data_IF_852100174683
#
_entry.id   IF_852100174683
#
_cell.length_a   1.000
_cell.length_b   1.000
_cell.length_c   1.000
_cell.angle_alpha   90.00
_cell.angle_beta   90.00
_cell.angle_gamma   90.00
#
_symmetry.space_group_name_H-M   'P 1'
#
loop_
_entity.id
_entity.type
_entity.pdbx_description
1 polymer ?
#
# COMPACT_ATOMS: atom_id res chain seq x y z
N UNK A 1 5.25 9.71 -25.82
CA UNK A 1 5.83 9.59 -24.51
C UNK A 1 6.39 8.68 -24.14
N UNK A 2 6.76 7.54 -24.01
CA UNK A 2 7.25 6.40 -23.20
C UNK A 2 8.58 6.28 -24.10
N UNK A 3 8.35 6.33 -25.42
CA UNK A 3 9.64 5.90 -26.50
C UNK A 3 10.50 7.17 -26.58
N UNK A 4 9.83 8.46 -26.16
CA UNK A 4 10.48 9.36 -26.15
C UNK A 4 11.28 9.48 -25.31
N UNK A 5 11.22 9.11 -23.93
CA UNK A 5 11.98 8.66 -22.44
C UNK A 5 12.61 7.72 -22.74
N UNK A 6 13.21 7.22 -23.72
CA UNK A 6 13.36 5.95 -23.46
C UNK A 6 13.24 4.68 -22.56
N UNK A 7 11.89 4.46 -22.02
CA UNK A 7 11.46 3.61 -20.94
C UNK A 7 10.92 2.29 -21.67
N UNK A 8 11.26 1.26 -21.33
CA UNK A 8 10.73 -0.20 -21.65
C UNK A 8 9.60 -0.21 -20.61
N UNK A 9 7.86 -0.77 -21.50
CA UNK A 9 6.73 -0.98 -20.92
C UNK A 9 6.81 -2.43 -20.53
N UNK A 10 6.55 -2.71 -19.85
CA UNK A 10 5.74 -3.98 -18.96
C UNK A 10 4.89 -4.09 -18.54
N UNK A 11 4.22 -5.30 -19.29
CA UNK A 11 2.56 -5.35 -19.31
C UNK A 11 2.65 -6.72 -19.97
N UNK A 12 1.46 -7.84 -19.54
CA UNK A 12 0.26 -8.56 -20.53
C UNK A 12 0.00 -7.79 -20.84
N UNK A 13 -0.90 -7.54 -22.23
CA UNK A 13 -1.59 -6.99 -22.37
C UNK A 13 -3.13 -7.73 -22.67
N UNK A 14 -2.78 -9.24 -22.72
CA UNK A 14 -3.92 -10.24 -22.45
C UNK A 14 -4.66 -10.61 -20.90
N UNK A 15 -3.81 -9.60 -19.81
CA UNK A 15 -4.09 -9.30 -18.68
C UNK A 15 -4.87 -8.43 -18.06
N UNK A 16 -6.02 -8.82 -17.71
CA UNK A 16 -6.59 -7.36 -17.00
C UNK A 16 -6.23 -7.14 -16.22
N UNK A 17 -5.71 -5.48 -15.62
CA UNK A 17 -5.34 -5.28 -14.16
C UNK A 17 -6.73 -4.57 -13.21
N UNK A 18 -7.50 -4.15 -13.76
CA UNK A 18 -8.75 -3.84 -13.18
C UNK A 18 -10.18 -4.72 -13.37
N UNK A 19 -10.72 -5.28 -12.61
CA UNK A 19 -12.16 -6.00 -12.63
C UNK A 19 -13.10 -4.59 -12.84
N UNK A 20 -14.16 -5.00 -13.67
CA UNK A 20 -15.21 -4.31 -14.25
C UNK A 20 -15.96 -4.29 -13.54
N UNK A 21 -17.42 -3.70 -14.06
CA UNK A 21 -18.46 -4.08 -12.60
C UNK A 21 -19.69 -3.87 -13.90
N UNK A 22 -20.70 -3.73 -13.43
CA UNK A 22 -22.33 -4.06 -14.26
C UNK A 22 -22.36 -2.60 -15.45
N UNK A 23 -21.21 -1.92 -15.31
CA UNK A 23 -21.23 -0.77 -16.21
C UNK A 23 -20.14 -0.74 -16.87
N UNK A 24 -18.93 -1.21 -16.67
CA UNK A 24 -17.58 -1.16 -16.97
C UNK A 24 -16.93 -2.70 -17.49
N UNK A 25 -16.75 -2.94 -18.31
CA UNK A 25 -15.49 -4.13 -18.44
C UNK A 25 -14.34 -4.21 -17.91
N UNK A 26 -13.86 -5.28 -18.13
CA UNK A 26 -12.38 -5.50 -17.68
C UNK A 26 -11.53 -4.87 -18.17
N UNK A 27 -11.00 -3.94 -18.19
CA UNK A 27 -9.34 -3.26 -17.89
C UNK A 27 -7.94 -3.26 -17.77
N UNK A 28 -7.69 -3.05 -18.27
CA UNK A 28 -5.77 -3.41 -18.73
C UNK A 28 -5.22 -1.83 -18.23
N UNK A 29 -5.51 -0.94 -17.49
CA UNK A 29 -5.28 0.53 -17.17
C UNK A 29 -4.37 0.84 -16.56
N UNK A 30 -3.61 0.09 -15.63
CA UNK A 30 -2.52 0.11 -15.05
C UNK A 30 -1.00 -0.60 -16.14
N UNK A 31 -0.41 0.46 -16.14
CA UNK A 31 1.53 0.50 -16.95
C UNK A 31 2.51 0.47 -15.91
N UNK A 32 3.43 -0.44 -15.95
CA UNK A 32 4.28 -0.39 -15.44
C UNK A 32 5.43 -0.11 -16.46
N UNK A 33 6.66 0.80 -15.79
CA UNK A 33 7.31 1.62 -17.02
C UNK A 33 8.84 1.42 -15.87
N UNK A 34 10.34 0.86 -17.01
CA UNK A 34 11.36 0.52 -16.68
C UNK A 34 12.10 1.53 -17.23
N UNK A 35 13.09 2.40 -16.69
CA UNK A 35 13.95 3.52 -17.03
C UNK A 35 15.86 2.51 -16.48
N UNK A 36 16.46 2.26 -17.87
CA UNK A 36 18.01 1.51 -17.87
C UNK A 36 18.18 0.61 -17.09
N UNK A 37 16.57 -0.51 -16.53
CA UNK A 37 17.22 -1.59 -16.46
C UNK A 37 17.29 -2.72 -16.71
N UNK A 38 18.66 -3.13 -17.08
CA UNK A 38 18.88 -4.71 -17.67
C UNK A 38 18.15 -6.21 -17.43
N UNK A 39 17.30 -6.35 -16.12
CA UNK A 39 16.72 -7.42 -15.82
C UNK A 39 15.48 -6.82 -15.45
N UNK A 40 14.03 -7.07 -15.67
CA UNK A 40 13.22 -6.75 -14.61
C UNK A 40 11.84 -8.11 -15.10
N UNK A 41 11.45 -8.31 -13.94
CA UNK A 41 10.12 -9.74 -14.33
C UNK A 41 9.47 -9.11 -14.13
N UNK A 42 7.62 -9.07 -14.66
CA UNK A 42 6.69 -8.58 -14.12
C UNK A 42 5.60 -10.06 -14.16
N UNK A 43 4.67 -9.59 -13.14
CA UNK A 43 3.41 -10.29 -12.86
C UNK A 43 1.98 -9.82 -12.57
N UNK A 44 1.14 -10.36 -13.13
CA UNK A 44 0.05 -9.45 -12.14
C UNK A 44 -0.58 -10.85 -11.63
N UNK A 45 -1.32 -10.46 -10.38
CA UNK A 45 -1.72 -11.79 -9.41
C UNK A 45 -3.50 -11.84 -9.40
N UNK A 46 -3.94 -12.99 -9.35
CA UNK A 46 -5.52 -12.62 -9.34
C UNK A 46 -6.25 -12.24 -8.72
N UNK A 47 -5.43 -12.37 -7.38
CA UNK A 47 -5.69 -11.91 -6.47
C UNK A 47 -6.12 -10.17 -6.34
N UNK A 48 -7.15 -9.52 -5.38
CA UNK A 48 -7.61 -8.14 -5.80
C UNK A 48 -7.39 -7.29 -3.96
N UNK A 49 -7.37 -8.13 -3.23
CA UNK A 49 -7.58 -8.03 -1.68
C UNK A 49 -9.06 -7.16 -1.28
N UNK A 50 -9.92 -7.43 -2.09
CA UNK A 50 -11.01 -6.54 -1.43
C UNK A 50 -11.15 -5.32 -2.50
N UNK A 51 -10.47 -5.18 -3.69
CA UNK A 51 -10.75 -4.08 -4.46
C UNK A 51 -10.98 -4.23 -5.74
N UNK A 52 -11.24 -3.30 -6.63
CA UNK A 52 -11.36 -3.88 -8.14
C UNK A 52 -10.31 -3.33 -9.09
N UNK A 53 -9.08 -4.02 -8.37
CA UNK A 53 -7.63 -3.76 -9.05
C UNK A 53 -6.52 -5.12 -8.75
N UNK A 54 -6.13 -5.88 -9.57
CA UNK A 54 -5.44 -6.91 -9.42
C UNK A 54 -4.09 -6.57 -8.70
N UNK A 55 -3.36 -7.40 -7.88
CA UNK A 55 -1.87 -7.09 -7.55
C UNK A 55 -1.17 -7.19 -8.80
N UNK A 56 -0.22 -5.96 -9.05
CA UNK A 56 1.50 -6.14 -9.91
C UNK A 56 2.21 -6.18 -9.52
N UNK A 57 2.84 -6.75 -9.60
CA UNK A 57 4.27 -7.15 -8.94
C UNK A 57 5.62 -6.77 -9.87
N UNK A 58 6.50 -5.99 -9.93
CA UNK A 58 7.44 -5.47 -10.67
C UNK A 58 9.11 -5.90 -10.10
N UNK A 59 9.28 -7.06 -10.23
CA UNK A 59 10.48 -7.54 -9.66
C UNK A 59 12.10 -7.10 -10.83
N UNK A 60 12.94 -5.99 -9.83
CA UNK A 60 13.85 -5.68 -10.65
C UNK A 60 15.10 -5.83 -10.43
N UNK A 61 16.28 -6.28 -10.54
CA UNK A 61 17.48 -6.70 -10.36
C UNK A 61 17.86 -5.96 -10.49
N UNK A 62 18.57 -5.91 -8.81
CA UNK A 62 19.55 -4.43 -8.29
C UNK A 62 20.78 -4.82 -8.02
N UNK A 63 21.92 -4.31 -8.23
CA UNK A 63 23.19 -4.44 -7.46
C UNK A 63 23.08 -2.91 -6.90
N UNK A 64 22.77 -2.80 -5.30
CA UNK A 64 22.97 -1.79 -4.49
C UNK A 64 23.02 -2.19 -3.56
N UNK A 65 23.82 -2.07 -2.50
CA UNK A 65 24.57 -1.39 -0.74
C UNK A 65 23.07 -1.20 -0.32
N UNK A 66 22.88 -1.59 0.59
CA UNK A 66 21.62 -0.76 1.71
C UNK A 66 21.73 0.31 1.62
N UNK A 67 20.92 0.88 1.95
CA UNK A 67 20.95 2.43 2.24
C UNK A 67 20.21 2.31 3.47
N UNK A 68 21.22 3.33 4.46
CA UNK A 68 20.55 3.06 6.29
C UNK A 68 19.06 3.31 6.17
N UNK A 69 18.66 2.51 6.71
CA UNK A 69 17.27 2.20 6.82
C UNK A 69 16.43 3.34 7.75
N UNK A 70 15.76 4.27 7.48
CA UNK A 70 15.13 4.93 8.30
C UNK A 70 13.77 4.57 8.83
N UNK A 71 13.40 5.44 9.68
CA UNK A 71 12.29 5.05 10.43
C UNK A 71 11.03 5.45 9.95
N UNK A 72 9.81 4.29 9.56
CA UNK A 72 8.64 4.33 9.50
C UNK A 72 7.56 5.04 10.47
N UNK A 73 6.64 5.98 9.67
CA UNK A 73 6.02 6.41 10.99
C UNK A 73 4.13 6.04 10.15
N UNK A 74 3.38 4.74 10.93
CA UNK A 74 2.33 4.41 10.49
C UNK A 74 1.18 4.46 11.61
N UNK A 75 0.12 5.49 10.96
CA UNK A 75 -0.92 5.67 11.97
C UNK A 75 -1.61 4.48 11.45
N UNK A 76 -2.43 4.37 12.75
CA UNK A 76 -3.99 3.22 12.78
C UNK A 76 -5.20 4.22 12.27
N UNK A 77 -5.21 4.56 11.38
CA UNK A 77 -6.39 5.39 11.19
C UNK A 77 -7.89 5.07 11.63
N UNK A 78 -8.17 3.67 11.80
CA UNK A 78 -9.53 2.96 12.68
C UNK A 78 -9.09 3.71 14.11
N UNK A 79 -8.36 3.32 14.91
CA UNK A 79 -8.36 3.36 16.33
C UNK A 79 -8.03 5.28 16.11
N UNK A 80 -7.59 6.21 15.39
CA UNK A 80 -7.72 7.06 15.18
C UNK A 80 -9.25 7.97 15.21
N UNK A 81 -9.99 7.05 14.45
CA UNK A 81 -10.93 7.86 13.68
C UNK A 81 -12.52 7.04 15.46
N UNK A 82 -11.86 6.16 16.28
CA UNK A 82 -12.69 5.76 17.28
C UNK A 82 -12.58 6.56 18.06
N UNK A 83 -11.27 7.13 18.36
CA UNK A 83 -11.12 7.94 19.87
C UNK A 83 -11.13 9.65 19.33
N UNK A 84 -11.19 9.54 18.15
CA UNK A 84 -11.34 11.37 17.88
C UNK A 84 -13.08 10.96 17.85
N UNK A 85 -13.17 12.06 19.02
CA UNK A 85 -14.70 12.29 19.49
C UNK A 85 -14.64 13.85 18.81
N UNK A 86 -15.49 13.61 17.65
CA UNK A 86 -16.08 15.08 16.82
C UNK A 86 -16.95 16.00 17.89
N UNK A 87 -16.35 16.71 18.68
CA UNK A 87 -16.59 17.52 19.50
C UNK A 87 -18.07 18.75 18.19
N UNK A 88 -18.98 18.75 18.33
CA UNK A 88 -20.25 19.22 17.57
C UNK A 88 -20.25 21.05 17.87
N UNK A 89 -18.91 21.36 18.83
CA UNK A 89 -19.02 23.28 18.76
C UNK A 89 -17.42 23.19 19.01
N UNK A 90 -16.62 23.68 17.72
CA UNK A 90 -15.15 24.13 18.20
C UNK A 90 -15.03 25.53 18.69
N UNK A 91 -14.56 25.71 19.56
CA UNK A 91 -14.62 26.70 20.64
C UNK A 91 -13.19 27.33 20.42
N UNK A 92 -12.37 26.82 19.60
CA UNK A 92 -10.44 27.27 19.00
C UNK A 92 -10.27 26.50 18.01
N UNK A 93 -9.85 27.23 17.04
CA UNK A 93 -8.97 26.35 15.72
C UNK A 93 -7.92 25.80 16.26
N UNK A 94 -6.73 26.43 17.01
CA UNK A 94 -5.78 25.99 17.83
C UNK A 94 -5.90 24.87 18.56
N UNK A 95 -6.64 25.12 19.42
CA UNK A 95 -6.63 24.43 20.04
C UNK A 95 -7.41 22.62 19.79
N UNK A 96 -8.50 22.89 19.07
CA UNK A 96 -8.92 21.03 18.44
C UNK A 96 -7.71 20.64 17.17
N UNK A 97 -6.99 21.74 16.18
CA UNK A 97 -5.93 21.11 15.99
C UNK A 97 -4.91 20.56 16.86
N UNK A 98 -4.86 20.90 18.06
CA UNK A 98 -3.53 20.40 18.68
C UNK A 98 -4.12 19.04 19.44
N UNK A 99 -5.56 18.82 19.78
CA UNK A 99 -6.37 17.60 20.26
C UNK A 99 -5.80 16.75 19.08
N UNK A 100 -6.55 17.09 17.67
CA UNK A 100 -6.21 16.16 16.49
C UNK A 100 -5.19 15.71 16.28
N UNK A 101 -3.88 16.32 16.79
CA UNK A 101 -2.50 16.32 16.15
C UNK A 101 -2.28 15.38 17.07
N UNK A 102 -2.20 15.66 18.47
CA UNK A 102 -1.92 14.38 19.88
C UNK A 102 -2.67 13.05 19.40
N UNK A 103 -4.10 12.92 18.97
CA UNK A 103 -4.66 11.87 19.03
C UNK A 103 -3.90 11.29 17.98
N UNK A 104 -3.62 11.37 16.70
CA UNK A 104 -2.82 11.45 15.38
C UNK A 104 -1.36 10.71 16.02
N UNK A 105 -0.72 11.07 16.98
CA UNK A 105 0.57 10.87 17.27
C UNK A 105 0.23 9.67 18.10
N UNK A 106 -0.72 9.64 18.83
CA UNK A 106 -0.89 8.77 19.90
C UNK A 106 -1.36 7.19 19.30
N UNK A 107 -2.06 7.41 18.22
CA UNK A 107 -2.24 6.38 16.82
C UNK A 107 -1.37 5.98 16.27
N UNK A 108 0.03 6.57 16.02
CA UNK A 108 1.03 6.43 15.32
C UNK A 108 2.05 5.54 15.84
N UNK A 109 1.92 4.58 15.36
CA UNK A 109 3.41 3.71 15.48
C UNK A 109 4.32 4.11 14.62
N UNK A 110 5.72 4.00 15.05
CA UNK A 110 7.03 4.12 14.71
C UNK A 110 8.03 3.06 14.53
N UNK A 111 8.42 2.53 13.71
CA UNK A 111 8.81 1.29 13.38
C UNK A 111 9.90 1.51 12.11
N UNK A 112 11.60 0.72 13.04
CA UNK A 112 12.61 0.37 12.29
C UNK A 112 12.05 -0.37 11.46
N UNK A 113 12.45 0.24 9.93
CA UNK A 113 12.55 -0.76 8.60
C UNK A 113 14.08 -1.77 8.75
N UNK A 114 13.53 -3.00 8.06
CA UNK A 114 14.15 -3.86 8.03
C UNK A 114 15.01 -4.01 6.59
N UNK A 115 16.31 -4.82 6.56
CA UNK A 115 16.41 -4.65 5.05
C UNK A 115 15.35 -6.09 4.21
N UNK A 116 14.78 -6.54 5.00
CA UNK A 116 13.84 -7.45 4.63
C UNK A 116 12.14 -6.90 4.52
N UNK A 117 12.17 -6.18 5.00
CA UNK A 117 10.61 -5.40 4.86
C UNK A 117 11.25 -3.77 3.81
N UNK A 118 11.81 -3.35 3.33
CA UNK A 118 12.43 -1.95 3.09
C UNK A 118 11.18 -0.84 2.86
N UNK A 119 10.37 -1.05 2.48
CA UNK A 119 9.02 -0.07 1.99
C UNK A 119 7.84 -0.78 2.77
N UNK A 120 7.15 0.17 3.80
CA UNK A 120 5.80 -0.17 4.46
C UNK A 120 5.07 0.77 3.54
N UNK A 121 4.54 0.81 2.77
CA UNK A 121 3.16 1.44 2.13
C UNK A 121 2.22 1.72 3.03
N UNK A 122 2.02 2.88 3.84
CA UNK A 122 1.29 2.80 4.80
C UNK A 122 -0.44 2.85 4.27
N UNK A 123 -0.45 2.92 3.31
CA UNK A 123 -1.73 2.78 2.10
C UNK A 123 -2.08 1.54 1.65
N UNK A 124 -1.33 0.46 2.11
CA UNK A 124 -1.43 -0.81 2.11
C UNK A 124 -1.44 -1.63 3.30
N UNK A 125 -1.19 -1.02 4.57
CA UNK A 125 -1.17 -1.73 5.37
C UNK A 125 -1.79 -2.33 6.11
N UNK A 126 -3.60 -1.94 6.05
CA UNK A 126 -4.90 -2.41 6.41
C UNK A 126 -4.83 -3.67 5.75
N UNK A 127 -4.51 -3.89 4.46
CA UNK A 127 -4.80 -5.32 3.47
C UNK A 127 -3.78 -6.45 4.33
N UNK A 128 -2.54 -6.03 5.01
CA UNK A 128 -1.86 -6.45 5.74
C UNK A 128 -2.61 -7.02 7.09
N UNK A 129 -3.41 -6.43 7.84
CA UNK A 129 -4.27 -6.37 8.70
C UNK A 129 -5.23 -7.37 8.75
N UNK A 130 -5.52 -7.88 7.37
CA UNK A 130 -6.77 -9.02 6.91
C UNK A 130 -5.56 -10.82 6.96
N UNK A 131 -4.90 -10.51 6.40
CA UNK A 131 -4.21 -11.62 6.25
C UNK A 131 -3.45 -12.23 7.84
N UNK A 132 -3.62 -11.41 8.73
CA UNK A 132 -3.26 -11.90 10.24
C UNK A 132 -4.91 -12.26 10.59
N UNK A 133 -5.45 -11.92 10.24
CA UNK A 133 -6.49 -11.94 10.55
C UNK A 133 -6.98 -13.87 10.16
N UNK A 134 -6.99 -14.04 8.72
CA UNK A 134 -6.86 -15.78 8.30
C UNK A 134 -5.61 -16.40 8.73
N UNK A 135 -4.64 -16.12 9.44
CA UNK A 135 -3.31 -16.55 9.72
C UNK A 135 -3.77 -17.38 11.24
N UNK A 136 -5.19 -17.26 11.61
CA UNK A 136 -5.80 -16.86 13.51
C UNK A 136 -6.46 -18.53 13.32
N UNK A 137 -6.85 -18.67 12.41
CA UNK A 137 -7.75 -19.94 11.96
C UNK A 137 -7.55 -21.11 11.77
N UNK A 138 -6.25 -21.60 12.22
CA UNK A 138 -5.15 -22.36 11.73
C UNK A 138 -4.86 -23.73 13.14
N UNK A 139 -5.76 -23.46 14.18
CA UNK A 139 -4.86 -24.43 15.15
C UNK A 139 -6.37 -24.69 16.12
N UNK A 140 -6.72 -25.51 15.79
CA UNK A 140 -8.03 -26.34 16.80
C UNK A 140 -8.55 -27.44 16.26
N UNK A 141 -7.65 -28.61 16.36
CA UNK A 141 -8.48 -30.10 16.17
C UNK A 141 -7.61 -30.77 17.06
N UNK A 142 -7.79 -31.21 17.85
CA UNK A 142 -7.98 -32.52 18.63
C UNK A 142 -8.80 -32.93 18.29
#
# INVERSE_FOLDING_TARGET
>A
MAKQHRLSLWKDPLQTTRVGNSVATDTNSDLSFTLNVRSAEWSCFSETLGSDHHIIQLTVAHTRKPRGIGMVQITEWGSFRGALHVETTINGVDDWVRKVLDIADQHTKRMQLKEDSPAIDTHLLHLWEEEDIFSKDGTGRN
#
